data_IF_082341694418
#
_entry.id   IF_082341694418
#
_cell.length_a   1.000
_cell.length_b   1.000
_cell.length_c   1.000
_cell.angle_alpha   90.00
_cell.angle_beta   90.00
_cell.angle_gamma   90.00
#
_symmetry.space_group_name_H-M   'P 1'
#
loop_
_entity.id
_entity.type
_entity.pdbx_description
1 polymer ?
#
# COMPACT_ATOMS: atom_id res chain seq x y z
N UNK A 1 36.25 -3.40 31.92
CA UNK A 1 36.27 -2.54 31.30
C UNK A 1 36.66 -2.82 30.40
N UNK A 2 37.45 -3.15 29.43
CA UNK A 2 37.62 -3.66 27.99
C UNK A 2 36.24 -4.24 27.32
N UNK A 3 35.73 -5.47 28.06
CA UNK A 3 34.76 -6.30 27.34
C UNK A 3 33.73 -4.82 27.56
N UNK A 4 33.03 -3.98 28.27
CA UNK A 4 31.93 -3.34 28.45
C UNK A 4 32.15 -1.97 27.17
N UNK A 5 33.67 -1.62 26.90
CA UNK A 5 33.90 -0.93 25.54
C UNK A 5 33.55 -1.44 24.35
N UNK A 6 33.91 -2.64 24.35
CA UNK A 6 33.68 -3.72 23.16
C UNK A 6 32.19 -4.19 22.61
N UNK A 7 31.47 -4.08 23.75
CA UNK A 7 30.05 -4.41 23.63
C UNK A 7 29.27 -3.33 23.38
N UNK A 8 29.78 -2.35 23.74
CA UNK A 8 29.21 -0.78 23.19
C UNK A 8 29.43 -0.48 22.06
N UNK A 9 30.54 -0.78 21.67
CA UNK A 9 31.07 -0.47 20.05
C UNK A 9 30.10 -1.15 19.17
N UNK A 10 30.32 -2.51 19.69
CA UNK A 10 29.10 -3.43 18.69
C UNK A 10 28.00 -2.84 18.60
N UNK A 11 27.22 -2.67 19.71
CA UNK A 11 25.80 -2.42 19.88
C UNK A 11 25.62 -0.82 19.03
N UNK A 12 26.86 -0.16 18.89
CA UNK A 12 27.08 1.12 18.54
C UNK A 12 27.19 1.19 16.89
N UNK A 13 27.92 0.09 16.63
CA UNK A 13 28.22 -0.19 15.25
C UNK A 13 26.73 -1.01 14.47
N UNK A 14 26.04 -1.99 15.38
CA UNK A 14 24.79 -2.23 14.73
C UNK A 14 23.93 -1.32 14.30
N UNK A 15 23.92 -0.23 15.76
CA UNK A 15 22.37 0.64 15.49
C UNK A 15 23.02 1.38 14.44
N UNK A 16 24.09 2.15 13.76
CA UNK A 16 24.49 2.66 12.61
C UNK A 16 23.96 2.02 11.60
N UNK A 17 24.82 0.56 11.03
CA UNK A 17 24.26 0.06 10.30
C UNK A 17 22.64 -0.29 9.81
N UNK A 18 22.11 -0.43 11.07
CA UNK A 18 20.62 -0.59 11.25
C UNK A 18 19.91 0.96 10.48
N UNK A 19 20.20 2.14 10.65
CA UNK A 19 20.14 3.30 10.58
C UNK A 19 20.47 3.80 8.64
N UNK A 20 21.47 3.41 8.70
CA UNK A 20 22.21 3.02 7.15
C UNK A 20 21.35 2.28 6.10
N UNK A 21 20.86 1.29 7.05
CA UNK A 21 19.87 0.21 5.58
C UNK A 21 18.43 1.12 5.95
N UNK A 22 18.05 1.99 6.82
CA UNK A 22 16.53 2.23 6.78
C UNK A 22 16.66 3.83 6.29
N UNK A 23 17.88 4.28 6.34
CA UNK A 23 17.75 5.45 5.51
C UNK A 23 17.84 5.17 3.83
N UNK A 24 18.87 4.24 3.05
CA UNK A 24 18.82 3.87 2.08
C UNK A 24 17.33 3.26 1.36
N UNK A 25 16.45 2.34 2.55
CA UNK A 25 15.39 2.22 1.66
C UNK A 25 14.61 2.82 1.80
N UNK A 26 14.47 4.02 2.44
CA UNK A 26 13.72 5.30 2.59
C UNK A 26 14.17 5.85 1.33
N UNK A 27 15.18 6.15 1.00
CA UNK A 27 15.75 6.89 0.10
C UNK A 27 15.32 6.21 -1.60
N UNK A 28 14.73 4.82 -1.96
CA UNK A 28 14.97 4.29 -2.38
C UNK A 28 13.50 4.47 -2.51
N UNK A 29 12.27 4.11 -1.59
CA UNK A 29 10.93 4.45 -1.65
C UNK A 29 10.21 5.43 -2.16
N UNK A 30 11.11 6.38 -1.81
CA UNK A 30 11.12 7.95 -1.97
C UNK A 30 10.85 8.41 -3.66
N UNK A 31 12.06 7.12 -4.10
CA UNK A 31 12.28 7.99 -5.26
C UNK A 31 11.80 7.22 -6.19
N UNK A 32 11.62 5.57 -6.42
CA UNK A 32 11.31 4.73 -7.02
C UNK A 32 10.15 4.37 -6.51
N UNK A 33 9.30 4.74 -5.94
CA UNK A 33 8.16 3.98 -5.36
C UNK A 33 8.16 2.53 -4.84
N UNK A 34 7.07 2.11 -4.17
CA UNK A 34 6.85 1.22 -3.22
C UNK A 34 6.03 -0.12 -4.10
N UNK A 35 5.51 0.36 -5.33
CA UNK A 35 4.57 -0.10 -6.29
C UNK A 35 4.48 0.58 -7.48
N UNK A 36 4.22 0.08 -8.50
CA UNK A 36 3.70 0.56 -9.74
C UNK A 36 2.90 0.42 -10.24
N UNK A 37 1.69 0.47 -10.88
CA UNK A 37 0.55 -0.07 -11.17
C UNK A 37 0.07 1.05 -12.51
N UNK A 38 -0.14 -0.18 -13.41
CA UNK A 38 -0.45 0.95 -14.90
C UNK A 38 -1.67 0.62 -15.19
N UNK A 39 -2.49 2.10 -15.65
CA UNK A 39 -3.73 1.72 -15.86
C UNK A 39 -4.11 0.56 -17.14
N UNK A 40 -5.12 0.18 -16.99
CA UNK A 40 -5.50 -0.60 -18.33
C UNK A 40 -4.29 -2.06 -18.11
N UNK A 41 -3.92 -2.41 -17.54
CA UNK A 41 -2.64 -3.17 -17.62
C UNK A 41 -2.83 -4.34 -16.13
N UNK A 42 -3.12 -5.53 -16.46
CA UNK A 42 -3.43 -6.14 -15.09
C UNK A 42 -1.87 -6.98 -14.56
N UNK A 43 -1.32 -6.02 -13.94
CA UNK A 43 0.33 -6.28 -14.16
C UNK A 43 0.27 -5.08 -13.18
N UNK A 44 1.74 -4.98 -12.07
CA UNK A 44 2.26 -4.36 -11.37
C UNK A 44 3.75 -4.38 -11.21
N UNK A 45 4.51 -3.79 -10.72
CA UNK A 45 5.70 -4.00 -10.63
C UNK A 45 6.11 -3.27 -8.51
N UNK A 46 7.35 -3.74 -8.15
CA UNK A 46 7.63 -3.44 -7.02
C UNK A 46 8.31 -2.08 -6.90
N UNK A 47 8.60 -1.28 -7.83
CA UNK A 47 8.78 -0.17 -7.92
C UNK A 47 9.29 0.12 -9.47
N UNK A 48 9.54 1.40 -10.01
CA UNK A 48 9.75 1.88 -11.03
C UNK A 48 11.10 1.31 -12.02
N UNK A 49 11.74 1.03 -11.04
CA UNK A 49 12.95 0.51 -11.73
C UNK A 49 12.60 -1.01 -11.80
N UNK A 50 12.30 -1.71 -11.21
CA UNK A 50 11.57 -2.73 -10.81
C UNK A 50 11.19 -3.90 -12.97
N UNK A 51 11.73 -4.70 -13.01
CA UNK A 51 11.86 -5.25 -14.14
C UNK A 51 10.85 -6.48 -13.93
N UNK A 52 10.58 -6.92 -12.75
CA UNK A 52 9.51 -7.76 -12.55
C UNK A 52 8.41 -7.53 -11.97
N UNK A 53 7.52 -7.92 -13.03
CA UNK A 53 5.70 -7.92 -13.20
C UNK A 53 5.53 -9.13 -12.09
N UNK A 54 3.89 -8.43 -11.35
CA UNK A 54 3.23 -9.57 -10.63
C UNK A 54 1.49 -9.66 -11.27
N UNK A 55 1.27 -10.44 -11.57
CA UNK A 55 -0.06 -10.57 -12.28
C UNK A 55 -1.29 -10.09 -11.44
N UNK A 56 -2.02 -9.66 -12.03
CA UNK A 56 -3.32 -9.27 -11.27
C UNK A 56 -4.82 -9.84 -12.31
N UNK A 57 -5.79 -9.73 -11.02
CA UNK A 57 -7.37 -10.77 -12.28
C UNK A 57 -8.00 -9.58 -12.46
N UNK A 58 -7.55 -8.29 -12.01
CA UNK A 58 -8.40 -6.74 -12.41
C UNK A 58 -7.04 -6.19 -13.12
N UNK A 59 -7.41 -4.88 -14.12
CA UNK A 59 -6.78 -3.49 -14.58
C UNK A 59 -7.25 -2.80 -13.65
N UNK A 60 -6.05 -1.57 -13.29
CA UNK A 60 -6.58 -0.38 -12.76
C UNK A 60 -7.27 0.37 -13.52
N UNK A 61 -8.64 1.00 -13.54
CA UNK A 61 -9.38 2.11 -14.80
C UNK A 61 -9.19 3.25 -14.55
N UNK A 62 -9.43 4.19 -15.23
CA UNK A 62 -10.22 5.30 -15.09
C UNK A 62 -12.03 5.63 -14.97
N UNK A 63 -12.75 6.28 -14.13
CA UNK A 63 -13.89 6.58 -14.48
C UNK A 63 -13.99 7.98 -15.05
N UNK A 64 -15.58 8.36 -15.45
CA UNK A 64 -15.70 9.50 -16.40
C UNK A 64 -15.15 11.10 -15.60
N UNK A 65 -15.13 10.81 -14.70
CA UNK A 65 -14.11 12.13 -13.87
C UNK A 65 -13.17 11.96 -13.69
N UNK A 66 -12.12 10.95 -14.67
CA UNK A 66 -10.54 10.61 -14.52
C UNK A 66 -9.76 10.24 -13.53
N UNK A 67 -11.36 9.81 -12.52
CA UNK A 67 -10.50 9.23 -11.03
C UNK A 67 -10.01 7.76 -11.24
N UNK A 68 -8.75 7.55 -10.55
CA UNK A 68 -8.13 6.29 -10.82
C UNK A 68 -8.58 4.99 -9.75
N UNK A 69 -9.24 4.36 -10.22
CA UNK A 69 -9.33 2.95 -9.58
C UNK A 69 -8.39 1.91 -9.30
N UNK A 70 -7.48 1.49 -8.00
CA UNK A 70 -6.75 0.52 -8.11
C UNK A 70 -7.67 -0.45 -7.13
N UNK A 71 -7.31 -2.22 -7.37
CA UNK A 71 -7.57 -2.99 -6.40
C UNK A 71 -6.95 -3.25 -5.05
N UNK A 72 -8.10 -3.20 -4.38
CA UNK A 72 -7.14 -2.93 -3.12
C UNK A 72 -6.65 -3.87 -2.22
N UNK A 73 -6.97 -5.06 -2.72
CA UNK A 73 -5.93 -6.57 -2.58
C UNK A 73 -4.62 -6.26 -2.89
N UNK A 74 -4.64 -5.96 -4.36
CA UNK A 74 -3.04 -6.19 -5.01
C UNK A 74 -2.48 -4.74 -4.32
N UNK A 75 -3.22 -3.55 -3.68
CA UNK A 75 -2.35 -2.59 -3.52
C UNK A 75 -1.81 -2.99 -1.99
N UNK A 76 -2.50 -3.56 -0.95
CA UNK A 76 -2.46 -4.35 0.27
C UNK A 76 -1.39 -5.15 0.02
N UNK A 77 -1.51 -6.22 -0.95
CA UNK A 77 -0.31 -6.95 -1.20
C UNK A 77 1.17 -6.55 -1.77
N UNK A 78 1.24 -5.59 -2.72
CA UNK A 78 1.99 -4.80 -3.01
C UNK A 78 2.93 -4.15 -1.63
N UNK A 79 2.25 -3.70 -1.06
CA UNK A 79 2.70 -2.85 0.39
C UNK A 79 3.30 -3.87 1.59
N UNK A 80 3.20 -5.01 0.95
CA UNK A 80 3.81 -5.78 2.28
C UNK A 80 2.17 -6.26 3.51
N UNK A 81 1.16 -5.97 3.03
CA UNK A 81 0.29 -6.19 4.12
C UNK A 81 -0.46 -7.56 4.13
N UNK A 82 -0.79 -7.94 5.34
CA UNK A 82 -1.43 -9.43 5.38
C UNK A 82 -2.88 -8.64 5.33
N UNK A 83 -2.98 -9.46 4.47
CA UNK A 83 -4.95 -10.08 4.32
C UNK A 83 -5.30 -11.31 4.96
N UNK A 84 -6.63 -10.79 5.80
CA UNK A 84 -7.22 -11.80 5.62
C UNK A 84 -8.65 -11.97 5.29
N UNK A 85 -9.21 -13.53 4.93
CA UNK A 85 -10.47 -13.53 4.49
C UNK A 85 -11.61 -13.58 5.84
N UNK A 86 -12.45 -13.11 5.39
CA UNK A 86 -13.65 -13.27 6.35
C UNK A 86 -15.02 -13.99 6.34
N UNK A 87 -15.58 -14.33 6.93
CA UNK A 87 -17.15 -14.77 6.18
C UNK A 87 -18.34 -13.52 6.23
N UNK A 88 -18.09 -12.79 6.71
CA UNK A 88 -19.06 -11.99 7.17
C UNK A 88 -18.42 -10.57 5.79
N UNK A 89 -16.95 -10.13 6.29
CA UNK A 89 -16.27 -9.47 5.09
C UNK A 89 -15.39 -9.70 4.28
N UNK A 90 -15.86 -9.47 3.13
CA UNK A 90 -14.85 -10.04 1.68
C UNK A 90 -13.58 -9.47 2.24
N UNK A 91 -13.01 -8.76 2.75
CA UNK A 91 -11.26 -8.46 2.99
C UNK A 91 -11.16 -7.56 4.35
N UNK A 92 -10.39 -8.29 5.50
CA UNK A 92 -10.31 -7.71 6.48
C UNK A 92 -8.55 -7.28 6.14
N UNK A 93 -8.03 -6.07 6.24
CA UNK A 93 -6.28 -5.37 6.36
C UNK A 93 -5.69 -4.62 7.39
N UNK A 94 -4.91 -5.55 8.29
CA UNK A 94 -4.62 -4.65 9.48
C UNK A 94 -3.15 -3.79 8.69
N UNK A 95 -3.40 -2.45 8.81
CA UNK A 95 -2.66 -1.47 8.86
C UNK A 95 -2.17 -0.64 9.69
N UNK A 96 -0.85 -0.41 10.54
CA UNK A 96 -0.60 0.12 11.67
C UNK A 96 -1.81 -0.37 12.52
N UNK A 97 -2.05 1.31 13.11
CA UNK A 97 -3.38 1.07 14.12
C UNK A 97 -4.82 1.03 13.46
N UNK A 98 -4.65 0.57 12.15
CA UNK A 98 -6.02 1.00 11.23
C UNK A 98 -6.38 -0.55 11.32
N UNK A 99 -7.54 -1.07 11.33
CA UNK A 99 -8.41 -2.05 11.33
C UNK A 99 -9.06 -2.00 9.87
N UNK A 100 -9.33 -2.50 8.77
CA UNK A 100 -10.34 -2.07 7.44
C UNK A 100 -10.68 -3.59 7.56
N UNK A 101 -12.56 -3.50 7.44
CA UNK A 101 -13.34 -4.49 6.46
C UNK A 101 -14.03 -3.88 6.04
N UNK A 102 -13.62 -4.99 4.70
CA UNK A 102 -14.50 -4.24 3.38
C UNK A 102 -15.20 -5.53 2.88
N UNK A 103 -16.61 -4.82 2.28
CA UNK A 103 -16.86 -6.04 1.59
C UNK A 103 -17.41 -4.92 0.12
N UNK A 104 -18.21 -5.81 -0.73
CA UNK A 104 -19.02 -5.10 -1.74
C UNK A 104 -19.89 -3.89 -1.78
N UNK A 105 -20.09 -3.48 -0.32
CA UNK A 105 -21.26 -2.42 -0.52
C UNK A 105 -19.91 -1.41 0.34
N UNK A 106 -19.77 -1.65 1.44
CA UNK A 106 -19.03 -0.59 2.10
C UNK A 106 -17.44 -1.18 2.45
N UNK A 107 -16.92 -0.29 3.29
CA UNK A 107 -15.40 -0.18 3.60
C UNK A 107 -15.46 0.49 5.11
N UNK A 108 -15.36 -0.36 6.29
CA UNK A 108 -15.42 0.20 7.93
C UNK A 108 -13.47 0.50 7.92
N UNK A 109 -13.36 1.51 8.66
CA UNK A 109 -11.90 1.69 8.81
C UNK A 109 -12.27 2.17 10.37
N UNK A 110 -11.21 1.59 11.30
CA UNK A 110 -11.41 1.47 12.63
C UNK A 110 -10.12 1.72 13.43
N UNK A 111 -9.78 3.18 13.95
CA UNK A 111 -8.58 3.25 14.47
C UNK A 111 -8.34 3.62 15.78
N UNK A 112 -7.19 2.35 16.46
CA UNK A 112 -7.44 1.83 17.66
C UNK A 112 -6.60 2.81 18.53
N UNK A 113 -5.98 3.93 17.66
CA UNK A 113 -5.26 4.60 18.58
C UNK A 113 -5.89 6.21 19.05
N UNK A 114 -6.72 6.71 18.26
CA UNK A 114 -7.65 8.10 17.91
C UNK A 114 -9.56 7.72 18.82
N UNK A 115 -9.85 6.11 18.29
CA UNK A 115 -11.19 5.71 18.46
C UNK A 115 -12.06 6.24 17.45
N UNK A 116 -11.84 7.28 16.42
CA UNK A 116 -12.29 7.09 15.54
C UNK A 116 -12.57 6.32 14.67
N UNK A 117 -14.00 6.06 13.84
CA UNK A 117 -13.93 5.49 13.05
C UNK A 117 -14.93 5.93 11.74
N UNK A 118 -14.71 5.36 10.56
CA UNK A 118 -14.90 6.09 9.45
C UNK A 118 -15.40 5.04 8.61
N UNK A 119 -16.78 5.07 7.85
CA UNK A 119 -17.61 4.17 7.06
C UNK A 119 -17.19 4.89 5.85
N UNK A 120 -16.73 4.19 4.58
CA UNK A 120 -16.85 4.94 3.19
C UNK A 120 -17.86 3.35 2.79
N UNK A 121 -19.14 4.72 2.14
CA UNK A 121 -20.00 3.37 1.48
C UNK A 121 -20.33 4.09 0.01
N UNK A 122 -19.74 4.97 -0.64
CA UNK A 122 -19.67 5.40 -1.94
C UNK A 122 -18.49 5.35 -2.96
N UNK A 123 -18.56 5.54 -4.04
CA UNK A 123 -17.50 5.30 -5.23
C UNK A 123 -16.28 3.88 -4.73
N UNK A 124 -17.03 2.72 -4.10
CA UNK A 124 -16.70 1.53 -4.16
C UNK A 124 -17.06 0.75 -6.06
N UNK A 125 -16.30 0.21 -6.18
CA UNK A 125 -16.53 -0.49 -7.77
C UNK A 125 -16.32 -2.30 -7.23
N UNK A 126 -17.17 -2.79 -8.34
CA UNK A 126 -16.51 -4.22 -8.58
C UNK A 126 -16.37 -4.73 -10.02
N UNK A 127 -15.13 -5.53 -9.97
CA UNK A 127 -14.24 -5.61 -11.30
C UNK A 127 -13.84 -7.15 -11.27
N UNK A 128 -14.12 -8.08 -11.82
CA UNK A 128 -13.96 -9.32 -11.59
C UNK A 128 -13.31 -9.83 -10.37
N UNK A 129 -15.10 -9.55 -9.61
CA UNK A 129 -14.50 -9.76 -8.02
C UNK A 129 -13.62 -9.46 -7.29
N UNK A 130 -13.32 -7.89 -7.86
CA UNK A 130 -12.15 -7.46 -6.84
C UNK A 130 -12.80 -6.02 -6.46
N UNK A 131 -12.47 -5.73 -5.06
CA UNK A 131 -13.04 -4.49 -4.47
C UNK A 131 -11.84 -3.46 -5.44
N UNK A 132 -12.54 -1.84 -6.17
CA UNK A 132 -11.84 -1.21 -6.60
C UNK A 132 -12.13 -0.06 -5.84
N UNK A 133 -10.92 0.91 -5.45
CA UNK A 133 -11.65 2.31 -4.84
C UNK A 133 -10.70 3.35 -5.85
N UNK A 134 -11.22 4.15 -5.91
CA UNK A 134 -10.44 5.59 -6.11
C UNK A 134 -9.27 5.63 -5.02
N UNK A 135 -8.39 6.22 -5.79
CA UNK A 135 -7.25 6.54 -5.13
C UNK A 135 -6.74 7.51 -3.94
N UNK A 136 -7.59 8.55 -4.15
CA UNK A 136 -8.20 9.21 -2.77
C UNK A 136 -8.07 8.30 -1.41
N UNK A 137 -9.11 7.15 -1.81
CA UNK A 137 -9.74 6.67 -0.44
C UNK A 137 -7.91 5.29 -0.34
N UNK A 138 -7.58 5.08 -1.43
CA UNK A 138 -6.09 4.31 -1.27
C UNK A 138 -5.18 5.07 -0.34
N UNK A 139 -5.09 6.54 -0.55
CA UNK A 139 -4.15 6.99 -0.02
C UNK A 139 -4.18 7.33 1.13
N UNK A 140 -5.70 7.49 1.57
CA UNK A 140 -6.58 7.73 3.19
C UNK A 140 -6.09 6.51 3.89
N UNK A 141 -6.34 5.14 3.32
CA UNK A 141 -6.23 3.98 4.25
C UNK A 141 -5.05 3.70 4.32
N UNK A 142 -4.01 3.71 3.32
CA UNK A 142 -2.27 3.26 3.63
C UNK A 142 -1.67 3.83 3.71
N UNK A 143 -2.05 5.70 4.25
CA UNK A 143 -1.15 6.59 3.88
C UNK A 143 0.08 6.70 3.72
N UNK A 144 0.05 6.40 2.18
CA UNK A 144 1.12 6.22 0.74
C UNK A 144 1.21 8.02 0.31
N UNK A 145 1.59 7.89 -0.27
CA UNK A 145 1.44 9.59 -1.50
C UNK A 145 1.54 8.31 -2.80
N UNK A 146 0.04 8.98 -3.87
CA UNK A 146 0.03 8.56 -5.30
C UNK A 146 0.64 9.58 -6.04
N UNK A 147 1.35 9.05 -6.77
CA UNK A 147 1.73 9.88 -8.38
C UNK A 147 1.51 9.13 -9.46
N UNK A 148 0.57 10.62 -10.00
CA UNK A 148 -0.29 9.25 -11.06
C UNK A 148 1.00 10.39 -12.75
N UNK A 149 1.52 9.71 -13.78
CA UNK A 149 2.14 10.03 -14.51
C UNK A 149 1.06 9.70 -15.81
N UNK A 150 0.15 10.85 -16.40
CA UNK A 150 -0.50 11.46 -17.17
C UNK A 150 -0.11 10.80 -18.83
N UNK A 151 1.46 10.66 -18.86
CA UNK A 151 2.15 10.32 -20.11
C UNK A 151 1.54 8.72 -20.52
N UNK A 152 2.01 7.79 -19.32
CA UNK A 152 2.73 6.77 -19.44
C UNK A 152 1.06 5.79 -18.86
N UNK A 153 0.31 6.09 -17.62
CA UNK A 153 -0.60 5.91 -17.45
C UNK A 153 0.07 4.97 -15.78
N UNK A 154 1.17 5.29 -15.31
CA UNK A 154 1.71 4.99 -14.41
C UNK A 154 0.87 5.54 -13.07
N UNK A 155 0.39 4.57 -12.01
CA UNK A 155 -0.01 4.72 -10.70
C UNK A 155 0.88 4.47 -9.86
N UNK A 156 2.23 5.49 -9.01
CA UNK A 156 3.41 4.96 -8.23
C UNK A 156 2.89 5.51 -6.96
N UNK A 157 3.05 4.35 -5.90
CA UNK A 157 2.66 4.11 -4.40
C UNK A 157 3.91 4.31 -3.68
N UNK A 158 3.86 5.74 -3.00
CA UNK A 158 5.80 5.96 -2.30
C UNK A 158 5.36 5.71 -0.82
#
# INVERSE_FOLDING_TARGET
MKILLYTFISLLSFSLFTLLLSAVRFIYHHKYGKAVFQINKSKYKKSKISKKEFPMNVSPFKDEDDNVYLPLKYVANSLGIKLYNDDEYSIIIKVMDKNIRANEDVIFIENSSTKLNRKIDNNIKIKNNELMLPQSYIKDIFEVNIEINNKTGEVILK
#
